data_IF_686648972224
#
_entry.id   IF_686648972224
#
_cell.length_a   1.000
_cell.length_b   1.000
_cell.length_c   1.000
_cell.angle_alpha   90.00
_cell.angle_beta   90.00
_cell.angle_gamma   90.00
#
_symmetry.space_group_name_H-M   'P 1'
#
loop_
_entity.id
_entity.type
_entity.pdbx_description
1 polymer ?
2 non-polymer ?
#
# COMPACT_ATOMS: atom_id res chain seq x y z
N UNK A 15 -3.93 -10.76 22.68
CA UNK A 15 -3.80 -10.28 21.30
C UNK A 15 -5.02 -9.44 20.91
N UNK A 16 -4.74 -8.23 20.41
CA UNK A 16 -5.76 -7.20 20.21
C UNK A 16 -5.75 -6.76 18.74
N UNK A 17 -6.92 -6.78 18.12
CA UNK A 17 -7.05 -6.40 16.73
C UNK A 17 -6.85 -4.88 16.57
N UNK A 18 -6.61 -4.48 15.32
CA UNK A 18 -6.54 -3.06 14.96
C UNK A 18 -7.84 -2.35 15.31
N UNK A 19 -7.76 -1.03 15.44
CA UNK A 19 -8.96 -0.23 15.72
C UNK A 19 -9.97 -0.32 14.58
N UNK A 20 -9.52 -0.56 13.34
CA UNK A 20 -10.47 -0.70 12.25
C UNK A 20 -11.15 -2.06 12.31
N UNK A 21 -10.44 -3.09 12.77
CA UNK A 21 -11.06 -4.39 12.95
C UNK A 21 -12.00 -4.40 14.16
N UNK A 22 -11.80 -3.49 15.10
CA UNK A 22 -12.71 -3.34 16.22
C UNK A 22 -13.90 -2.47 15.87
N UNK A 23 -13.70 -1.42 15.06
CA UNK A 23 -14.82 -0.74 14.43
C UNK A 23 -15.66 -1.75 13.66
N UNK A 24 -15.02 -2.53 12.80
CA UNK A 24 -15.78 -3.30 11.82
C UNK A 24 -16.59 -4.40 12.49
N UNK A 25 -15.99 -5.08 13.48
CA UNK A 25 -16.69 -6.19 14.12
C UNK A 25 -17.93 -5.72 14.85
N UNK A 26 -17.93 -4.49 15.38
CA UNK A 26 -19.08 -3.91 16.05
C UNK A 26 -20.05 -3.22 15.07
N UNK A 27 -19.98 -3.51 13.77
CA UNK A 27 -20.79 -2.83 12.77
C UNK A 27 -21.68 -3.82 12.01
N UNK A 28 -22.93 -3.41 11.79
CA UNK A 28 -23.88 -4.23 11.02
C UNK A 28 -23.51 -4.16 9.55
N UNK A 29 -23.21 -5.32 8.95
CA UNK A 29 -22.73 -5.38 7.60
C UNK A 29 -23.78 -5.55 6.52
N UNK A 30 -25.06 -5.64 6.90
CA UNK A 30 -26.12 -5.96 5.95
C UNK A 30 -26.47 -4.75 5.09
N UNK A 31 -27.19 -5.02 4.00
CA UNK A 31 -27.65 -4.03 3.03
C UNK A 31 -29.17 -4.04 3.09
N UNK A 32 -29.75 -3.10 3.84
CA UNK A 32 -31.19 -3.10 4.08
C UNK A 32 -31.94 -2.50 2.89
N UNK A 33 -33.19 -2.93 2.72
CA UNK A 33 -34.05 -2.44 1.63
C UNK A 33 -35.49 -2.36 2.11
N UNK A 34 -36.12 -1.20 1.92
CA UNK A 34 -37.58 -1.17 1.98
C UNK A 34 -38.12 -1.95 0.78
N UNK A 35 -39.45 -2.07 0.72
CA UNK A 35 -40.08 -2.81 -0.36
C UNK A 35 -39.65 -2.26 -1.72
N UNK A 36 -39.75 -3.13 -2.76
CA UNK A 36 -39.58 -2.68 -4.14
C UNK A 36 -40.92 -2.69 -4.88
N UNK A 37 -41.13 -1.75 -5.83
CA UNK A 37 -42.52 -1.41 -6.21
C UNK A 37 -43.29 -2.53 -6.90
N UNK A 38 -42.65 -3.28 -7.79
CA UNK A 38 -43.36 -4.22 -8.64
C UNK A 38 -43.26 -5.67 -8.19
N UNK A 39 -42.14 -6.08 -7.59
CA UNK A 39 -41.90 -7.50 -7.33
C UNK A 39 -41.95 -7.86 -5.84
N UNK A 40 -42.96 -7.38 -5.11
CA UNK A 40 -43.12 -7.68 -3.69
C UNK A 40 -44.59 -7.99 -3.42
N UNK A 41 -44.85 -9.03 -2.65
CA UNK A 41 -46.19 -9.63 -2.61
C UNK A 41 -46.71 -9.77 -1.17
N UNK A 42 -46.73 -8.67 -0.41
CA UNK A 42 -47.13 -8.72 0.99
C UNK A 42 -47.44 -7.32 1.50
N UNK A 43 -47.96 -7.24 2.73
CA UNK A 43 -48.31 -5.99 3.37
C UNK A 43 -47.13 -5.06 3.55
N UNK A 44 -47.40 -3.81 3.95
CA UNK A 44 -46.30 -2.83 4.06
C UNK A 44 -45.23 -3.22 5.06
N UNK A 45 -45.53 -4.15 5.98
CA UNK A 45 -44.65 -4.53 7.08
C UNK A 45 -43.90 -5.83 6.84
N UNK A 46 -44.52 -6.82 6.20
CA UNK A 46 -43.88 -8.09 5.91
C UNK A 46 -42.51 -8.02 5.25
N UNK A 47 -41.80 -9.14 5.25
CA UNK A 47 -40.51 -9.26 4.59
C UNK A 47 -40.53 -10.47 3.66
N UNK A 48 -39.69 -10.43 2.63
CA UNK A 48 -39.63 -11.50 1.63
C UNK A 48 -38.28 -11.44 0.93
N UNK A 49 -37.99 -12.49 0.15
CA UNK A 49 -36.69 -12.69 -0.47
C UNK A 49 -36.24 -11.47 -1.28
N UNK A 50 -37.19 -10.59 -1.61
CA UNK A 50 -36.90 -9.38 -2.39
C UNK A 50 -36.67 -8.13 -1.54
N UNK A 51 -36.89 -8.16 -0.22
CA UNK A 51 -36.63 -6.97 0.60
C UNK A 51 -35.81 -7.25 1.86
N UNK A 52 -35.92 -8.46 2.43
CA UNK A 52 -35.04 -8.99 3.49
C UNK A 52 -33.61 -8.54 3.15
N UNK A 53 -32.81 -8.11 4.14
CA UNK A 53 -31.53 -7.46 3.83
C UNK A 53 -30.55 -8.40 3.14
N UNK A 54 -29.41 -7.86 2.70
CA UNK A 54 -28.45 -8.61 1.92
C UNK A 54 -27.19 -8.83 2.73
N UNK A 55 -26.67 -10.04 2.65
CA UNK A 55 -25.48 -10.38 3.41
C UNK A 55 -24.27 -9.68 2.79
N UNK A 56 -23.32 -9.21 3.61
CA UNK A 56 -22.13 -8.54 3.06
C UNK A 56 -21.21 -9.48 2.31
N UNK A 57 -21.59 -10.75 2.19
CA UNK A 57 -20.83 -11.75 1.46
C UNK A 57 -21.59 -12.31 0.26
N UNK A 58 -22.74 -11.75 -0.08
CA UNK A 58 -23.54 -12.27 -1.19
C UNK A 58 -22.87 -11.94 -2.52
N UNK A 59 -22.44 -12.97 -3.24
CA UNK A 59 -21.72 -12.76 -4.50
C UNK A 59 -22.59 -12.08 -5.55
N UNK A 60 -23.91 -12.24 -5.45
CA UNK A 60 -24.80 -11.62 -6.44
C UNK A 60 -24.66 -10.11 -6.40
N UNK A 61 -24.86 -9.53 -5.21
CA UNK A 61 -24.71 -8.09 -5.01
C UNK A 61 -23.37 -7.59 -5.52
N UNK A 62 -22.29 -8.24 -5.09
CA UNK A 62 -20.94 -7.78 -5.41
C UNK A 62 -20.66 -7.89 -6.92
N UNK A 63 -20.96 -9.04 -7.51
CA UNK A 63 -20.70 -9.23 -8.94
C UNK A 63 -21.46 -8.22 -9.80
N UNK A 64 -22.55 -7.66 -9.29
CA UNK A 64 -23.38 -6.76 -10.06
C UNK A 64 -23.18 -5.32 -9.68
N UNK A 65 -22.17 -5.03 -8.88
CA UNK A 65 -21.76 -3.64 -8.65
C UNK A 65 -21.15 -3.06 -9.92
N UNK A 66 -20.76 -1.80 -9.84
CA UNK A 66 -19.96 -1.14 -10.86
C UNK A 66 -18.84 -0.41 -10.14
N UNK A 67 -17.58 -0.91 -10.21
CA UNK A 67 -17.16 -2.07 -10.99
C UNK A 67 -17.48 -3.38 -10.29
N UNK A 68 -17.76 -4.45 -11.04
CA UNK A 68 -18.05 -5.74 -10.40
C UNK A 68 -16.91 -6.20 -9.52
N UNK A 69 -17.23 -6.36 -8.22
CA UNK A 69 -16.32 -6.85 -7.18
C UNK A 69 -16.37 -8.37 -7.16
N UNK A 70 -15.23 -9.01 -6.96
CA UNK A 70 -15.18 -10.47 -6.95
C UNK A 70 -14.50 -11.04 -5.72
N UNK A 71 -14.20 -10.22 -4.73
CA UNK A 71 -13.72 -10.69 -3.43
C UNK A 71 -14.50 -9.98 -2.35
N UNK A 72 -15.17 -10.73 -1.50
CA UNK A 72 -15.76 -10.08 -0.35
C UNK A 72 -14.70 -9.57 0.62
N UNK A 73 -15.14 -8.65 1.46
CA UNK A 73 -14.33 -8.13 2.52
C UNK A 73 -13.97 -9.23 3.52
N UNK A 74 -12.83 -9.08 4.18
CA UNK A 74 -12.42 -10.08 5.17
C UNK A 74 -13.45 -10.21 6.28
N UNK A 75 -13.99 -9.08 6.75
CA UNK A 75 -15.04 -9.14 7.77
C UNK A 75 -16.32 -9.73 7.20
N UNK A 76 -16.59 -9.50 5.91
CA UNK A 76 -17.68 -10.21 5.25
C UNK A 76 -17.42 -11.72 5.19
N UNK A 77 -16.16 -12.15 5.25
CA UNK A 77 -15.81 -13.57 5.19
C UNK A 77 -16.00 -14.25 6.53
N UNK A 78 -15.40 -13.72 7.59
CA UNK A 78 -15.57 -14.39 8.88
C UNK A 78 -17.02 -14.31 9.31
N UNK A 79 -17.74 -13.25 8.90
CA UNK A 79 -19.19 -13.27 9.13
C UNK A 79 -19.87 -14.34 8.32
N UNK A 80 -19.33 -14.69 7.14
CA UNK A 80 -19.90 -15.76 6.33
C UNK A 80 -19.81 -17.10 7.05
N UNK A 81 -18.67 -17.35 7.71
CA UNK A 81 -18.48 -18.59 8.47
C UNK A 81 -19.45 -18.57 9.65
N UNK A 82 -20.74 -18.86 9.33
CA UNK A 82 -21.89 -18.92 10.24
C UNK A 82 -21.75 -17.97 11.42
N UNK A 83 -21.47 -16.70 11.14
CA UNK A 83 -21.30 -15.71 12.19
C UNK A 83 -19.88 -15.70 12.75
N UNK A 120 0.97 -34.32 7.65
CA UNK A 120 1.62 -33.36 6.73
C UNK A 120 0.90 -33.32 5.39
N UNK A 121 -0.43 -33.29 5.42
CA UNK A 121 -1.26 -33.64 4.28
C UNK A 121 -1.08 -32.68 3.10
N UNK A 122 -1.70 -33.03 1.99
CA UNK A 122 -1.48 -32.35 0.72
C UNK A 122 -2.20 -31.01 0.65
N UNK A 123 -1.52 -30.04 0.09
CA UNK A 123 -2.04 -28.69 -0.07
C UNK A 123 -2.71 -28.57 -1.45
N UNK A 124 -3.86 -27.93 -1.49
CA UNK A 124 -4.55 -27.64 -2.74
C UNK A 124 -5.03 -26.20 -2.72
N UNK A 125 -4.56 -25.42 -3.69
CA UNK A 125 -4.84 -23.99 -3.70
C UNK A 125 -6.07 -23.69 -4.55
N UNK A 126 -7.03 -22.97 -3.97
CA UNK A 126 -8.13 -22.43 -4.75
C UNK A 126 -7.93 -20.93 -4.91
N UNK A 127 -8.53 -20.38 -5.97
CA UNK A 127 -8.56 -18.93 -6.09
C UNK A 127 -9.38 -18.38 -4.92
N UNK A 128 -8.77 -17.45 -4.18
CA UNK A 128 -9.28 -17.05 -2.88
C UNK A 128 -10.43 -16.07 -3.03
N UNK A 129 -11.50 -16.31 -2.29
CA UNK A 129 -12.78 -15.65 -2.52
C UNK A 129 -12.96 -14.37 -1.72
N UNK A 130 -11.97 -13.97 -0.91
CA UNK A 130 -12.06 -12.76 -0.08
C UNK A 130 -10.75 -11.99 -0.15
N UNK A 131 -10.81 -10.73 0.29
CA UNK A 131 -9.71 -9.76 0.25
C UNK A 131 -9.42 -9.26 1.64
N UNK A 132 -8.17 -8.86 1.89
CA UNK A 132 -7.91 -8.27 3.20
C UNK A 132 -8.03 -6.76 3.18
N UNK A 133 -7.50 -6.12 2.14
CA UNK A 133 -7.71 -4.70 1.87
C UNK A 133 -8.51 -4.63 0.59
N UNK A 134 -9.45 -3.71 0.53
CA UNK A 134 -10.38 -3.66 -0.59
C UNK A 134 -10.13 -2.50 -1.55
N UNK A 135 -9.27 -1.55 -1.19
CA UNK A 135 -8.98 -0.40 -2.03
C UNK A 135 -7.73 0.26 -1.48
N UNK A 136 -6.89 0.76 -2.40
CA UNK A 136 -5.70 1.55 -2.09
C UNK A 136 -5.91 2.96 -2.63
N UNK A 137 -5.94 3.94 -1.74
CA UNK A 137 -6.23 5.32 -2.12
C UNK A 137 -5.03 6.19 -1.77
N UNK A 138 -4.35 6.66 -2.80
CA UNK A 138 -3.35 7.70 -2.63
C UNK A 138 -4.04 9.01 -2.28
N UNK A 139 -3.58 9.67 -1.22
CA UNK A 139 -4.19 10.94 -0.82
C UNK A 139 -4.31 11.89 -2.02
N UNK A 140 -3.30 11.90 -2.89
CA UNK A 140 -3.29 12.84 -4.02
C UNK A 140 -2.24 12.38 -5.01
N UNK A 141 -2.29 12.95 -6.23
CA UNK A 141 -1.36 12.55 -7.29
C UNK A 141 0.08 12.96 -7.00
N UNK A 142 0.31 13.94 -6.13
CA UNK A 142 1.66 14.44 -5.93
C UNK A 142 2.49 13.42 -5.17
N UNK A 143 1.88 12.74 -4.18
CA UNK A 143 2.53 11.68 -3.42
C UNK A 143 3.14 10.65 -4.35
N UNK A 144 2.39 10.27 -5.39
CA UNK A 144 2.80 9.24 -6.34
C UNK A 144 3.64 9.78 -7.51
N UNK A 145 3.51 11.03 -7.89
CA UNK A 145 4.33 11.47 -8.99
C UNK A 145 5.77 11.69 -8.55
N UNK A 146 5.97 12.30 -7.37
CA UNK A 146 7.33 12.49 -6.87
C UNK A 146 8.07 11.16 -6.70
N UNK A 147 7.35 10.06 -6.49
CA UNK A 147 8.02 8.77 -6.44
C UNK A 147 8.53 8.39 -7.83
N UNK A 148 7.65 8.41 -8.83
CA UNK A 148 8.05 8.16 -10.19
C UNK A 148 9.17 9.08 -10.66
N UNK A 149 9.33 10.24 -10.01
CA UNK A 149 10.40 11.14 -10.40
C UNK A 149 11.74 10.43 -10.39
N UNK A 150 11.93 9.48 -9.45
CA UNK A 150 13.19 8.75 -9.41
C UNK A 150 13.43 7.95 -10.70
N UNK A 151 12.39 7.28 -11.22
CA UNK A 151 12.58 6.53 -12.46
C UNK A 151 12.71 7.47 -13.66
N UNK A 152 11.93 8.55 -13.70
CA UNK A 152 12.05 9.47 -14.81
C UNK A 152 13.46 10.02 -14.94
N UNK A 153 14.18 10.18 -13.81
CA UNK A 153 15.52 10.79 -13.85
C UNK A 153 16.59 9.77 -14.17
N UNK A 154 16.51 8.56 -13.61
CA UNK A 154 17.60 7.61 -13.69
C UNK A 154 17.36 6.50 -14.71
N UNK A 155 16.10 6.16 -15.00
CA UNK A 155 15.83 5.01 -15.81
C UNK A 155 15.95 3.69 -15.09
N UNK A 156 16.18 3.73 -13.77
CA UNK A 156 16.30 2.54 -12.96
C UNK A 156 15.00 2.34 -12.21
N UNK A 157 14.63 1.07 -12.01
CA UNK A 157 13.44 0.80 -11.23
C UNK A 157 13.68 1.20 -9.78
N UNK A 158 12.59 1.45 -9.06
CA UNK A 158 12.68 2.09 -7.76
C UNK A 158 11.70 1.47 -6.78
N UNK A 159 12.08 1.52 -5.50
CA UNK A 159 11.37 0.85 -4.40
C UNK A 159 10.88 1.88 -3.41
N UNK A 160 9.66 1.69 -2.89
CA UNK A 160 9.13 2.57 -1.88
C UNK A 160 8.38 1.78 -0.83
N UNK A 161 8.22 2.40 0.35
CA UNK A 161 7.33 1.88 1.39
C UNK A 161 6.16 2.85 1.54
N UNK A 162 4.95 2.32 1.34
CA UNK A 162 3.73 3.08 1.55
C UNK A 162 3.48 3.34 3.03
N UNK A 163 3.53 4.60 3.45
CA UNK A 163 3.16 4.98 4.81
C UNK A 163 1.81 5.68 4.76
N UNK A 164 0.86 5.16 5.53
CA UNK A 164 -0.48 5.71 5.59
C UNK A 164 -1.28 5.00 6.67
N UNK A 165 -2.59 4.89 6.49
CA UNK A 165 -3.49 4.42 7.54
C UNK A 165 -4.54 3.49 6.92
N UNK A 166 -5.23 2.72 7.77
CA UNK A 166 -6.36 1.90 7.32
C UNK A 166 -7.65 2.57 7.77
N UNK A 167 -8.54 2.84 6.82
CA UNK A 167 -9.83 3.43 7.14
C UNK A 167 -10.95 2.53 6.63
N UNK A 168 -12.17 2.94 6.91
CA UNK A 168 -13.33 2.28 6.32
C UNK A 168 -13.38 2.61 4.83
N UNK A 169 -13.81 1.63 4.04
CA UNK A 169 -14.05 1.86 2.60
C UNK A 169 -15.55 1.67 2.36
N UNK A 170 -16.32 2.72 2.68
CA UNK A 170 -17.78 2.70 2.72
C UNK A 170 -18.42 2.12 1.46
N UNK A 171 -17.71 2.11 0.33
CA UNK A 171 -18.29 1.62 -0.92
C UNK A 171 -18.60 0.12 -0.86
N UNK A 172 -17.81 -0.64 -0.11
CA UNK A 172 -17.85 -2.11 -0.19
C UNK A 172 -18.24 -2.66 1.17
N UNK A 173 -19.11 -3.70 1.24
CA UNK A 173 -19.65 -4.12 2.55
C UNK A 173 -18.57 -4.59 3.50
N UNK A 174 -18.36 -3.82 4.57
CA UNK A 174 -17.35 -4.04 5.60
C UNK A 174 -15.94 -3.82 5.07
N UNK A 175 -15.78 -3.20 3.89
CA UNK A 175 -14.49 -3.13 3.25
C UNK A 175 -13.49 -2.25 3.98
N UNK A 176 -12.21 -2.57 3.80
CA UNK A 176 -11.12 -1.79 4.35
C UNK A 176 -10.41 -1.08 3.22
N UNK A 177 -10.03 0.16 3.46
CA UNK A 177 -9.22 0.92 2.53
C UNK A 177 -7.86 1.20 3.15
N UNK A 178 -6.81 1.08 2.33
CA UNK A 178 -5.46 1.47 2.71
C UNK A 178 -5.18 2.85 2.10
N UNK A 179 -4.96 3.85 2.96
CA UNK A 179 -4.76 5.23 2.53
C UNK A 179 -3.25 5.52 2.53
N UNK A 180 -2.72 5.91 1.38
CA UNK A 180 -1.28 6.14 1.23
C UNK A 180 -1.00 7.64 1.36
N UNK A 181 -0.22 8.01 2.39
CA UNK A 181 0.03 9.42 2.66
C UNK A 181 1.46 9.84 2.39
N UNK A 182 2.42 8.95 2.58
CA UNK A 182 3.80 9.22 2.25
C UNK A 182 4.35 7.97 1.59
N UNK A 183 5.47 8.14 0.88
CA UNK A 183 6.25 7.02 0.35
C UNK A 183 7.69 7.23 0.82
N UNK A 184 8.14 6.34 1.68
CA UNK A 184 9.53 6.33 2.12
C UNK A 184 10.35 5.57 1.09
N UNK A 185 11.38 6.21 0.52
CA UNK A 185 12.28 5.52 -0.39
C UNK A 185 13.54 5.15 0.37
N UNK A 186 13.78 3.87 0.67
CA UNK A 186 14.95 3.48 1.52
C UNK A 186 16.24 3.41 0.71
N UNK A 187 17.38 3.20 1.37
CA UNK A 187 18.62 2.89 0.64
C UNK A 187 18.49 1.65 -0.21
N UNK A 188 18.91 1.75 -1.47
CA UNK A 188 18.61 0.74 -2.49
C UNK A 188 19.45 0.99 -3.72
N UNK A 189 19.69 -0.06 -4.51
CA UNK A 189 20.35 0.06 -5.81
C UNK A 189 19.41 -0.45 -6.88
N UNK A 190 19.22 0.38 -7.92
CA UNK A 190 18.31 0.06 -9.00
C UNK A 190 19.04 -0.04 -10.31
N UNK A 191 18.50 -0.85 -11.21
CA UNK A 191 18.97 -0.89 -12.58
C UNK A 191 17.76 -0.88 -13.50
N UNK A 192 18.05 -0.77 -14.79
CA UNK A 192 17.07 -0.95 -15.85
C UNK A 192 16.16 -2.14 -15.59
N UNK A 193 16.67 -3.22 -14.99
CA UNK A 193 15.92 -4.47 -14.96
C UNK A 193 16.01 -5.20 -13.63
N UNK A 194 16.14 -4.48 -12.51
CA UNK A 194 16.26 -5.10 -11.18
C UNK A 194 16.36 -4.11 -10.02
N UNK A 195 15.79 -4.49 -8.87
CA UNK A 195 15.85 -3.76 -7.61
C UNK A 195 16.72 -4.51 -6.61
N UNK A 196 17.25 -3.78 -5.64
CA UNK A 196 17.99 -4.39 -4.53
C UNK A 196 17.86 -3.52 -3.28
N UNK A 197 17.38 -4.11 -2.18
CA UNK A 197 17.27 -3.35 -0.95
C UNK A 197 18.60 -3.34 -0.22
N UNK A 198 19.03 -2.16 0.18
CA UNK A 198 20.22 -1.95 0.99
C UNK A 198 19.85 -1.90 2.48
N UNK A 199 20.86 -2.02 3.32
CA UNK A 199 20.63 -1.92 4.76
C UNK A 199 20.13 -0.52 5.12
N UNK A 200 19.08 -0.45 5.94
CA UNK A 200 18.51 0.83 6.35
C UNK A 200 18.76 1.10 7.85
N UNK A 201 19.86 1.77 8.21
CA UNK A 201 20.06 2.12 9.62
C UNK A 201 18.88 2.86 10.27
N UNK A 202 18.16 3.69 9.53
CA UNK A 202 17.06 4.46 10.09
C UNK A 202 15.71 3.76 9.97
N UNK A 203 15.70 2.47 9.60
CA UNK A 203 14.45 1.84 9.17
C UNK A 203 13.34 1.97 10.20
N UNK A 204 13.69 1.83 11.48
CA UNK A 204 12.69 1.86 12.53
C UNK A 204 12.64 3.18 13.26
N UNK A 205 13.63 4.05 13.12
CA UNK A 205 13.40 5.44 13.47
C UNK A 205 12.36 6.03 12.53
N UNK A 206 12.42 5.65 11.25
CA UNK A 206 11.36 6.06 10.32
C UNK A 206 10.01 5.61 10.86
N UNK A 207 9.88 4.31 11.16
CA UNK A 207 8.62 3.76 11.67
C UNK A 207 8.15 4.49 12.94
N UNK A 208 9.07 4.95 13.78
CA UNK A 208 8.70 5.61 15.01
C UNK A 208 8.17 7.03 14.72
N UNK A 209 8.81 7.73 13.79
CA UNK A 209 8.36 9.06 13.39
C UNK A 209 6.96 8.97 12.80
N UNK A 210 6.80 8.11 11.78
CA UNK A 210 5.51 7.93 11.13
C UNK A 210 4.43 7.56 12.15
N UNK A 211 4.78 6.74 13.14
CA UNK A 211 3.80 6.36 14.15
C UNK A 211 3.27 7.59 14.87
N UNK A 212 4.13 8.53 15.20
CA UNK A 212 3.63 9.74 15.84
C UNK A 212 2.95 10.67 14.85
N UNK A 213 2.83 10.27 13.59
CA UNK A 213 2.13 11.04 12.58
C UNK A 213 0.75 10.44 12.26
N UNK A 214 0.39 9.35 12.92
CA UNK A 214 -0.83 8.64 12.62
C UNK A 214 -0.65 7.54 11.61
N UNK A 215 0.57 7.31 11.14
CA UNK A 215 0.82 6.45 9.99
C UNK A 215 1.57 5.18 10.37
N UNK A 216 1.44 4.19 9.50
CA UNK A 216 2.17 2.92 9.54
C UNK A 216 2.48 2.49 8.12
N UNK A 217 3.38 1.52 7.97
CA UNK A 217 3.61 0.90 6.65
C UNK A 217 2.34 0.14 6.21
N UNK A 218 1.66 0.60 5.16
CA UNK A 218 0.52 -0.15 4.63
C UNK A 218 0.91 -1.08 3.49
N UNK A 219 2.15 -1.01 3.00
CA UNK A 219 2.53 -1.87 1.90
C UNK A 219 3.81 -1.37 1.23
N UNK A 220 4.05 -1.86 0.02
CA UNK A 220 5.22 -1.46 -0.74
C UNK A 220 4.82 -1.16 -2.17
N UNK A 221 5.70 -0.46 -2.87
CA UNK A 221 5.52 -0.08 -4.25
C UNK A 221 6.84 -0.30 -4.96
N UNK A 222 6.78 -0.76 -6.20
CA UNK A 222 7.94 -0.75 -7.07
C UNK A 222 7.48 -0.36 -8.45
N UNK A 223 8.45 0.01 -9.27
CA UNK A 223 8.25 0.36 -10.66
C UNK A 223 8.70 -0.78 -11.54
N UNK A 224 8.04 -0.93 -12.65
CA UNK A 224 8.58 -1.71 -13.76
C UNK A 224 8.23 -0.84 -14.95
N UNK A 225 9.08 0.16 -15.24
CA UNK A 225 8.79 1.21 -16.23
C UNK A 225 9.89 1.27 -17.29
N UNK A 226 9.48 1.20 -18.55
CA UNK A 226 10.37 1.22 -19.71
C UNK A 226 9.78 2.13 -20.78
N UNK A 227 10.59 3.06 -21.27
CA UNK A 227 10.14 3.94 -22.34
C UNK A 227 9.72 3.14 -23.57
N UNK A 228 8.54 3.46 -24.10
CA UNK A 228 8.07 2.89 -25.37
C UNK A 228 8.45 3.81 -26.51
N UNK A 229 7.81 4.98 -26.56
CA UNK A 229 7.99 5.98 -27.61
C UNK A 229 8.69 7.20 -27.01
N UNK A 230 9.92 7.45 -27.45
CA UNK A 230 10.75 8.54 -26.93
C UNK A 230 10.49 9.90 -27.59
N UNK A 231 9.67 9.97 -28.66
CA UNK A 231 9.09 11.25 -29.10
C UNK A 231 7.89 11.63 -28.24
N UNK A 232 6.88 10.73 -28.16
CA UNK A 232 5.64 10.97 -27.43
C UNK A 232 5.83 11.00 -25.92
N UNK A 233 6.94 10.46 -25.41
CA UNK A 233 7.10 10.31 -23.97
C UNK A 233 6.30 9.20 -23.33
N UNK A 234 6.15 8.06 -24.00
CA UNK A 234 5.30 7.00 -23.48
C UNK A 234 6.14 5.86 -22.88
N UNK A 235 5.46 4.91 -22.27
CA UNK A 235 6.08 3.76 -21.60
C UNK A 235 5.52 2.47 -22.17
N UNK A 236 6.32 1.40 -22.08
CA UNK A 236 5.88 0.08 -22.53
C UNK A 236 4.73 -0.43 -21.65
N UNK A 237 3.82 -1.17 -22.29
CA UNK A 237 2.70 -1.79 -21.58
C UNK A 237 3.01 -3.28 -21.46
N UNK A 238 3.88 -3.61 -20.50
CA UNK A 238 4.48 -4.93 -20.41
C UNK A 238 3.69 -5.91 -19.54
N UNK A 239 2.84 -5.42 -18.64
CA UNK A 239 2.12 -6.29 -17.71
C UNK A 239 0.64 -6.29 -18.10
N UNK A 240 0.19 -7.41 -18.65
CA UNK A 240 -1.17 -7.52 -19.14
C UNK A 240 -1.59 -8.99 -19.07
N UNK A 241 -2.79 -9.27 -19.58
CA UNK A 241 -3.33 -10.64 -19.57
C UNK A 241 -2.39 -11.65 -20.21
N UNK A 242 -1.68 -11.24 -21.27
CA UNK A 242 -0.87 -12.17 -22.05
C UNK A 242 0.53 -12.37 -21.47
N UNK A 243 0.95 -11.56 -20.51
CA UNK A 243 2.23 -11.77 -19.89
C UNK A 243 1.96 -12.06 -18.42
N UNK A 244 1.99 -11.06 -17.55
CA UNK A 244 1.83 -11.28 -16.12
C UNK A 244 1.68 -9.93 -15.45
N UNK A 245 1.13 -9.93 -14.25
CA UNK A 245 0.98 -8.70 -13.51
C UNK A 245 1.92 -8.61 -12.33
N UNK A 246 2.37 -9.76 -11.83
CA UNK A 246 3.27 -9.89 -10.69
C UNK A 246 4.09 -11.15 -10.90
N UNK A 247 5.41 -11.03 -10.82
CA UNK A 247 6.29 -12.18 -11.01
C UNK A 247 6.10 -13.21 -9.91
N UNK A 248 6.54 -14.45 -10.21
CA UNK A 248 6.77 -15.44 -9.16
C UNK A 248 7.76 -14.90 -8.13
N UNK A 249 8.91 -14.42 -8.60
CA UNK A 249 9.79 -13.51 -7.89
C UNK A 249 9.01 -12.56 -6.98
N UNK A 250 8.30 -11.62 -7.59
CA UNK A 250 7.62 -10.59 -6.83
C UNK A 250 6.51 -11.16 -5.96
N UNK A 251 5.92 -12.29 -6.36
CA UNK A 251 4.92 -12.94 -5.51
C UNK A 251 5.57 -13.46 -4.22
N UNK A 252 6.76 -14.05 -4.32
CA UNK A 252 7.44 -14.53 -3.12
C UNK A 252 7.79 -13.38 -2.18
N UNK A 253 8.28 -12.26 -2.73
CA UNK A 253 8.62 -11.16 -1.84
C UNK A 253 7.35 -10.51 -1.29
N UNK A 254 6.29 -10.42 -2.10
CA UNK A 254 5.01 -10.01 -1.57
C UNK A 254 4.62 -10.88 -0.37
N UNK A 255 4.67 -12.20 -0.54
CA UNK A 255 4.31 -13.08 0.56
C UNK A 255 5.21 -12.91 1.75
N UNK A 256 6.50 -12.66 1.51
CA UNK A 256 7.44 -12.43 2.60
C UNK A 256 7.03 -11.20 3.42
N UNK A 257 6.80 -10.07 2.74
CA UNK A 257 6.33 -8.86 3.39
C UNK A 257 5.05 -9.09 4.17
N UNK A 258 4.10 -9.80 3.56
CA UNK A 258 2.84 -10.06 4.24
C UNK A 258 3.06 -10.91 5.48
N UNK A 259 3.94 -11.91 5.41
CA UNK A 259 4.31 -12.66 6.60
C UNK A 259 4.89 -11.73 7.66
N UNK A 260 5.91 -10.97 7.29
CA UNK A 260 6.58 -10.03 8.21
C UNK A 260 5.63 -8.98 8.78
N UNK A 261 4.45 -8.78 8.18
CA UNK A 261 3.49 -7.76 8.62
C UNK A 261 2.10 -8.39 8.78
N UNK A 262 1.93 -9.22 9.81
CA UNK A 262 0.70 -10.02 9.92
C UNK A 262 -0.50 -9.20 10.40
N UNK A 263 -1.68 -9.60 9.92
CA UNK A 263 -2.93 -9.01 10.40
C UNK A 263 -3.35 -9.71 11.69
N UNK A 264 -3.33 -8.97 12.80
CA UNK A 264 -3.79 -9.50 14.07
C UNK A 264 -5.27 -9.79 14.00
N UNK A 265 -5.69 -10.90 14.62
CA UNK A 265 -7.07 -11.37 14.50
C UNK A 265 -7.40 -12.36 15.61
N UNK A 266 -8.43 -12.04 16.41
CA UNK A 266 -8.73 -12.79 17.63
C UNK A 266 -9.30 -14.18 17.37
N UNK A 267 -9.60 -14.54 16.12
CA UNK A 267 -10.17 -15.85 15.82
C UNK A 267 -9.13 -16.86 15.35
N UNK A 268 -7.86 -16.59 15.60
CA UNK A 268 -6.84 -17.52 15.16
C UNK A 268 -6.00 -18.02 16.33
N UNK A 269 -5.68 -19.32 16.35
CA UNK A 269 -4.74 -19.84 17.37
C UNK A 269 -3.37 -19.18 17.34
N UNK A 270 -2.80 -18.95 16.14
CA UNK A 270 -1.55 -18.20 16.04
C UNK A 270 -1.71 -16.79 16.62
N UNK A 271 -2.91 -16.22 16.54
CA UNK A 271 -3.12 -14.80 16.70
C UNK A 271 -2.95 -14.01 15.43
N UNK A 272 -2.16 -14.54 14.48
CA UNK A 272 -2.01 -13.98 13.16
C UNK A 272 -3.05 -14.63 12.25
N UNK A 273 -3.54 -13.86 11.27
CA UNK A 273 -4.24 -14.45 10.11
C UNK A 273 -4.33 -13.43 8.99
N UNK A 274 -3.76 -13.78 7.83
CA UNK A 274 -3.73 -12.85 6.71
C UNK A 274 -2.83 -11.66 6.98
N UNK A 275 -2.95 -10.66 6.12
CA UNK A 275 -2.19 -9.44 6.27
C UNK A 275 -2.89 -8.31 5.54
N UNK A 276 -2.65 -7.08 6.01
CA UNK A 276 -3.16 -5.90 5.33
C UNK A 276 -2.10 -5.20 4.51
N UNK A 277 -0.93 -5.82 4.33
CA UNK A 277 0.21 -5.23 3.65
C UNK A 277 -0.03 -5.37 2.15
N UNK A 278 -0.51 -4.30 1.52
CA UNK A 278 -0.76 -4.31 0.07
C UNK A 278 0.54 -4.18 -0.70
N UNK A 279 0.51 -4.43 -2.01
CA UNK A 279 1.67 -4.28 -2.87
C UNK A 279 1.24 -3.61 -4.16
N UNK A 280 1.97 -2.57 -4.60
CA UNK A 280 1.53 -1.63 -5.63
C UNK A 280 2.56 -1.53 -6.73
N UNK A 281 2.12 -1.66 -7.98
CA UNK A 281 3.01 -1.63 -9.13
C UNK A 281 2.76 -0.35 -9.94
N UNK A 282 3.86 0.30 -10.33
CA UNK A 282 3.83 1.37 -11.32
C UNK A 282 4.43 0.84 -12.62
N UNK A 283 3.57 0.64 -13.62
CA UNK A 283 3.90 0.13 -14.96
C UNK A 283 3.06 0.91 -15.95
N UNK A 284 3.47 0.91 -17.21
CA UNK A 284 2.63 1.47 -18.25
C UNK A 284 1.31 0.72 -18.38
N UNK A 285 0.26 1.47 -18.73
CA UNK A 285 -1.07 0.90 -18.94
C UNK A 285 -1.43 0.71 -20.41
N UNK A 286 -2.67 0.23 -20.68
CA UNK A 286 -3.11 0.05 -22.07
C UNK A 286 -2.95 1.31 -22.94
N UNK A 287 -2.89 2.47 -22.30
CA UNK A 287 -2.68 3.71 -23.04
C UNK A 287 -1.19 4.10 -23.12
N UNK A 288 -0.29 3.23 -22.68
CA UNK A 288 1.16 3.50 -22.65
C UNK A 288 1.48 4.71 -21.78
N UNK A 289 0.63 4.97 -20.80
CA UNK A 289 0.90 5.91 -19.74
C UNK A 289 1.12 5.17 -18.43
N UNK A 290 1.86 5.80 -17.52
CA UNK A 290 2.09 5.18 -16.21
C UNK A 290 0.76 5.00 -15.48
N UNK A 291 0.56 3.80 -14.90
CA UNK A 291 -0.61 3.57 -14.05
C UNK A 291 -0.20 2.69 -12.87
N UNK A 292 -1.01 2.76 -11.82
CA UNK A 292 -0.74 2.10 -10.54
C UNK A 292 -1.72 0.95 -10.37
N UNK A 293 -1.19 -0.22 -9.98
CA UNK A 293 -1.96 -1.46 -9.86
C UNK A 293 -1.77 -2.07 -8.48
N UNK A 294 -2.87 -2.40 -7.82
CA UNK A 294 -2.85 -2.84 -6.44
C UNK A 294 -3.06 -4.35 -6.38
N UNK A 295 -2.24 -5.00 -5.57
CA UNK A 295 -2.30 -6.43 -5.42
C UNK A 295 -2.14 -6.81 -3.96
N UNK A 296 -2.62 -7.99 -3.65
CA UNK A 296 -2.15 -8.73 -2.49
C UNK A 296 -1.94 -10.15 -2.96
N UNK A 297 -1.34 -10.94 -2.08
CA UNK A 297 -1.03 -12.33 -2.37
C UNK A 297 -1.82 -13.21 -1.42
N UNK A 298 -2.29 -14.37 -1.93
CA UNK A 298 -3.22 -15.19 -1.17
C UNK A 298 -2.60 -15.66 0.15
N UNK A 299 -3.47 -15.90 1.12
CA UNK A 299 -3.00 -16.41 2.40
C UNK A 299 -2.29 -17.74 2.20
N UNK A 300 -2.87 -18.61 1.36
CA UNK A 300 -2.22 -19.87 1.02
C UNK A 300 -0.82 -19.63 0.48
N UNK A 301 -0.67 -18.58 -0.34
CA UNK A 301 0.66 -18.24 -0.87
C UNK A 301 1.59 -17.68 0.21
N UNK A 302 1.05 -16.96 1.21
CA UNK A 302 1.89 -16.59 2.35
C UNK A 302 2.47 -17.82 3.04
N UNK A 303 1.63 -18.84 3.22
CA UNK A 303 2.03 -20.06 3.92
C UNK A 303 3.16 -20.77 3.17
N UNK A 304 3.05 -20.88 1.85
CA UNK A 304 4.11 -21.48 1.05
C UNK A 304 5.44 -20.76 1.24
N UNK A 305 5.45 -19.43 1.12
CA UNK A 305 6.68 -18.67 1.32
C UNK A 305 7.19 -18.81 2.75
N UNK A 306 6.30 -18.70 3.73
CA UNK A 306 6.68 -18.91 5.14
C UNK A 306 7.43 -20.22 5.31
N UNK A 307 6.87 -21.31 4.77
CA UNK A 307 7.50 -22.64 4.76
C UNK A 307 8.47 -22.85 3.58
N UNK A 308 8.86 -21.78 2.89
CA UNK A 308 9.92 -21.81 1.86
C UNK A 308 9.65 -22.89 0.81
N UNK A 309 8.39 -23.02 0.43
CA UNK A 309 7.98 -23.98 -0.59
C UNK A 309 7.78 -23.35 -1.96
N UNK A 310 7.71 -22.03 -2.05
CA UNK A 310 7.44 -21.33 -3.30
C UNK A 310 8.75 -20.95 -3.97
N UNK A 311 8.86 -21.26 -5.26
CA UNK A 311 10.07 -21.03 -6.04
C UNK A 311 9.74 -20.25 -7.30
N UNK A 312 10.66 -19.42 -7.79
CA UNK A 312 10.45 -18.77 -9.08
C UNK A 312 10.92 -19.66 -10.22
N UNK A 313 10.43 -19.35 -11.41
CA UNK A 313 10.89 -19.98 -12.65
C UNK A 313 11.73 -18.98 -13.41
N UNK A 314 12.88 -19.42 -13.87
CA UNK A 314 13.79 -18.57 -14.64
C UNK A 314 13.34 -18.52 -16.09
N UNK A 315 13.41 -17.33 -16.68
CA UNK A 315 12.91 -17.04 -18.02
C UNK A 315 11.40 -17.26 -18.13
N UNK A 316 10.73 -17.45 -17.00
CA UNK A 316 9.27 -17.60 -16.94
C UNK A 316 8.76 -16.86 -15.72
N UNK A 317 8.54 -15.55 -15.85
CA UNK A 317 8.00 -14.80 -14.70
C UNK A 317 6.56 -15.17 -14.35
N UNK A 318 5.71 -15.46 -15.35
CA UNK A 318 4.30 -15.75 -15.14
C UNK A 318 4.03 -17.10 -14.49
N UNK A 319 5.07 -17.87 -14.15
CA UNK A 319 4.92 -19.15 -13.48
C UNK A 319 5.95 -19.28 -12.37
N UNK A 320 5.68 -20.19 -11.45
CA UNK A 320 6.61 -20.47 -10.36
C UNK A 320 6.56 -21.93 -9.98
N UNK A 321 7.69 -22.43 -9.50
CA UNK A 321 7.83 -23.83 -9.09
C UNK A 321 7.31 -24.03 -7.67
N UNK A 322 7.05 -25.30 -7.35
CA UNK A 322 6.83 -25.77 -5.99
C UNK A 322 7.85 -26.86 -5.68
N UNK A 323 8.40 -26.85 -4.46
CA UNK A 323 9.49 -27.76 -4.12
C UNK A 323 9.10 -29.22 -4.32
N UNK A 324 10.11 -30.08 -4.45
CA UNK A 324 9.87 -31.50 -4.74
C UNK A 324 9.85 -32.32 -3.44
N UNK A 325 11.00 -32.45 -2.78
CA UNK A 325 11.24 -33.45 -1.74
C UNK A 325 10.23 -33.38 -0.60
N UNK A 329 13.87 -31.75 3.27
CA UNK A 329 12.63 -31.02 3.42
C UNK A 329 11.49 -31.67 2.62
N UNK A 330 10.69 -32.50 3.30
CA UNK A 330 9.51 -33.06 2.66
C UNK A 330 8.57 -31.94 2.21
N UNK A 331 7.86 -32.20 1.13
CA UNK A 331 6.91 -31.24 0.58
C UNK A 331 5.64 -32.01 0.25
N UNK A 332 4.55 -31.79 0.97
CA UNK A 332 3.27 -32.34 0.52
C UNK A 332 3.04 -31.88 -0.90
N UNK A 333 2.63 -32.81 -1.75
CA UNK A 333 2.30 -32.42 -3.11
C UNK A 333 1.26 -31.32 -3.08
N UNK A 334 1.41 -30.33 -3.95
CA UNK A 334 0.61 -29.12 -3.91
C UNK A 334 -0.11 -28.96 -5.24
N UNK A 335 -1.42 -28.78 -5.18
CA UNK A 335 -2.27 -28.72 -6.36
C UNK A 335 -2.90 -27.33 -6.47
N UNK A 336 -3.79 -27.20 -7.44
CA UNK A 336 -4.63 -26.00 -7.57
C UNK A 336 -5.83 -26.32 -8.45
N UNK A 337 -6.98 -25.74 -8.09
CA UNK A 337 -8.25 -25.94 -8.78
C UNK A 337 -8.41 -24.82 -9.81
N UNK A 338 -8.09 -25.11 -11.05
CA UNK A 338 -7.89 -24.08 -12.05
C UNK A 338 -9.19 -23.80 -12.79
N UNK A 339 -9.10 -23.02 -13.87
CA UNK A 339 -10.22 -22.76 -14.77
C UNK A 339 -9.72 -22.97 -16.19
N UNK A 340 -10.35 -23.92 -16.91
CA UNK A 340 -10.01 -24.17 -18.31
C UNK A 340 -10.91 -23.34 -19.21
N UNK A 341 -11.25 -23.87 -20.38
CA UNK A 341 -12.29 -23.30 -21.22
C UNK A 341 -13.58 -24.09 -21.14
N UNK A 342 -13.48 -25.42 -21.19
CA UNK A 342 -14.57 -26.37 -20.99
C UNK A 342 -15.57 -25.92 -19.94
N UNK A 343 -15.08 -25.55 -18.76
CA UNK A 343 -15.92 -25.51 -17.58
C UNK A 343 -15.83 -26.78 -16.76
N UNK A 344 -14.77 -27.56 -16.94
CA UNK A 344 -14.42 -28.68 -16.08
C UNK A 344 -13.43 -28.19 -15.04
N UNK A 345 -13.74 -28.41 -13.77
CA UNK A 345 -12.84 -28.09 -12.66
C UNK A 345 -11.53 -28.85 -12.79
N UNK A 346 -10.64 -28.36 -13.64
CA UNK A 346 -9.40 -29.07 -13.93
C UNK A 346 -8.42 -28.85 -12.79
N UNK A 347 -8.09 -29.93 -12.08
CA UNK A 347 -7.07 -29.92 -11.04
C UNK A 347 -5.73 -30.27 -11.66
N UNK A 348 -4.69 -29.53 -11.25
CA UNK A 348 -3.35 -29.76 -11.80
C UNK A 348 -2.32 -29.71 -10.69
N UNK A 349 -1.13 -30.24 -11.02
CA UNK A 349 0.01 -30.27 -10.12
C UNK A 349 0.79 -28.96 -10.24
N UNK A 350 1.11 -28.35 -9.09
CA UNK A 350 1.73 -27.02 -9.06
C UNK A 350 3.20 -27.01 -9.44
N UNK A 351 3.60 -27.76 -10.47
CA UNK A 351 4.96 -27.70 -10.99
C UNK A 351 4.89 -27.77 -12.51
N UNK A 352 4.72 -26.61 -13.18
CA UNK A 352 4.67 -25.21 -12.71
C UNK A 352 3.32 -24.72 -12.20
N UNK A 353 3.29 -23.50 -11.64
CA UNK A 353 2.08 -22.86 -11.13
C UNK A 353 1.96 -21.47 -11.72
N UNK A 354 0.91 -21.17 -12.49
CA UNK A 354 0.70 -19.79 -12.95
C UNK A 354 0.42 -18.89 -11.75
N UNK A 355 1.19 -17.80 -11.66
CA UNK A 355 1.08 -16.92 -10.51
C UNK A 355 -0.33 -16.37 -10.32
N UNK A 356 -1.13 -16.33 -11.39
CA UNK A 356 -2.46 -15.72 -11.31
C UNK A 356 -3.34 -16.39 -10.27
N UNK A 357 -3.08 -17.66 -9.92
CA UNK A 357 -3.80 -18.35 -8.85
C UNK A 357 -3.27 -18.02 -7.46
N UNK A 358 -2.49 -16.95 -7.33
CA UNK A 358 -1.99 -16.48 -6.04
C UNK A 358 -2.26 -15.00 -5.81
N UNK A 359 -2.70 -14.28 -6.84
CA UNK A 359 -2.73 -12.82 -6.85
C UNK A 359 -4.13 -12.33 -6.55
N UNK A 360 -4.24 -11.26 -5.76
CA UNK A 360 -5.52 -10.68 -5.41
C UNK A 360 -5.55 -9.24 -5.90
N UNK A 361 -6.45 -8.95 -6.82
CA UNK A 361 -6.61 -7.58 -7.30
C UNK A 361 -7.15 -6.68 -6.19
N UNK A 362 -6.59 -5.47 -6.11
CA UNK A 362 -7.12 -4.44 -5.23
C UNK A 362 -7.21 -3.14 -6.02
N UNK A 363 -8.40 -2.57 -6.05
CA UNK A 363 -8.58 -1.28 -6.71
C UNK A 363 -7.62 -0.22 -6.15
N UNK A 364 -7.14 0.64 -7.06
CA UNK A 364 -6.26 1.78 -6.75
C UNK A 364 -6.97 3.06 -7.16
N UNK A 365 -7.18 3.95 -6.20
CA UNK A 365 -8.03 5.11 -6.40
C UNK A 365 -7.23 6.41 -6.21
N UNK A 366 -7.48 7.40 -7.07
CA UNK A 366 -7.07 8.75 -6.76
C UNK A 366 -8.34 9.56 -6.47
N UNK A 367 -8.54 10.03 -5.24
CA UNK A 367 -9.88 10.47 -4.85
C UNK A 367 -10.28 11.71 -5.60
N UNK A 368 -11.57 11.80 -5.94
CA UNK A 368 -12.08 13.03 -6.53
C UNK A 368 -11.81 14.22 -5.61
N UNK A 369 -11.86 14.00 -4.30
CA UNK A 369 -11.45 15.05 -3.35
C UNK A 369 -10.19 14.62 -2.63
N UNK A 370 -9.07 15.27 -2.89
CA UNK A 370 -7.79 14.80 -2.36
C UNK A 370 -7.54 15.23 -0.93
N UNK A 371 -6.70 14.44 -0.26
CA UNK A 371 -6.39 14.56 1.15
C UNK A 371 -4.94 15.03 1.28
N UNK A 372 -4.66 15.88 2.27
CA UNK A 372 -3.31 16.44 2.46
C UNK A 372 -2.85 16.28 3.92
N UNK A 373 -2.53 15.04 4.32
CA UNK A 373 -1.80 14.84 5.57
C UNK A 373 -0.58 15.73 5.59
N UNK A 374 0.14 15.79 4.47
CA UNK A 374 1.31 16.62 4.30
C UNK A 374 1.08 17.61 3.16
N UNK A 375 1.91 18.66 3.13
CA UNK A 375 1.69 19.81 2.24
C UNK A 375 2.36 19.66 0.87
N UNK A 376 1.78 20.32 -0.13
CA UNK A 376 2.32 20.38 -1.48
C UNK A 376 3.09 21.70 -1.68
N UNK A 377 4.42 21.63 -1.68
CA UNK A 377 5.23 22.81 -2.02
C UNK A 377 5.46 22.82 -3.51
N UNK A 378 5.56 24.05 -4.07
CA UNK A 378 5.97 24.17 -5.48
C UNK A 378 7.41 23.71 -5.66
N UNK A 379 8.28 24.06 -4.72
CA UNK A 379 9.64 23.53 -4.64
C UNK A 379 9.86 22.73 -3.36
N UNK A 380 9.43 21.46 -3.33
CA UNK A 380 9.48 20.65 -2.09
C UNK A 380 10.87 20.37 -1.56
N UNK A 381 10.94 20.13 -0.26
CA UNK A 381 12.15 19.57 0.34
C UNK A 381 12.49 18.22 -0.31
N UNK A 382 13.78 17.92 -0.51
CA UNK A 382 14.13 16.68 -1.22
C UNK A 382 13.87 15.41 -0.41
N UNK A 383 13.67 14.36 -1.15
CA UNK A 383 13.37 13.02 -0.66
C UNK A 383 14.69 12.26 -0.41
N UNK A 384 14.64 11.38 0.59
CA UNK A 384 15.81 10.67 1.08
C UNK A 384 16.46 9.78 0.01
N UNK A 385 17.76 9.56 0.15
CA UNK A 385 18.50 8.60 -0.64
C UNK A 385 18.55 8.96 -2.11
N UNK A 386 18.56 10.26 -2.43
CA UNK A 386 18.51 10.72 -3.82
C UNK A 386 19.73 11.53 -4.21
N UNK A 387 20.85 11.38 -3.51
CA UNK A 387 22.06 12.09 -3.89
C UNK A 387 22.52 11.67 -5.29
N UNK A 388 22.26 10.41 -5.66
CA UNK A 388 22.53 9.89 -7.00
C UNK A 388 22.12 10.90 -8.05
N UNK A 389 20.93 11.48 -7.91
CA UNK A 389 20.43 12.49 -8.84
C UNK A 389 20.68 13.90 -8.33
N UNK A 390 21.67 14.07 -7.47
CA UNK A 390 22.18 15.39 -7.17
C UNK A 390 21.07 16.22 -6.60
N UNK A 391 20.56 15.73 -5.48
CA UNK A 391 19.33 16.21 -4.89
C UNK A 391 19.40 15.71 -3.46
N UNK A 392 20.03 16.49 -2.58
CA UNK A 392 20.46 15.98 -1.30
C UNK A 392 19.73 16.70 -0.18
N UNK A 393 19.60 16.00 0.95
CA UNK A 393 19.07 16.58 2.15
C UNK A 393 20.24 17.04 3.01
N UNK A 394 20.42 18.35 3.13
CA UNK A 394 21.39 18.91 4.04
C UNK A 394 20.92 20.30 4.42
N UNK A 395 21.75 21.02 5.16
CA UNK A 395 21.30 22.31 5.67
C UNK A 395 21.34 23.40 4.61
N UNK A 396 22.01 23.18 3.47
CA UNK A 396 21.82 24.12 2.38
C UNK A 396 20.40 24.05 1.86
N UNK A 397 19.92 22.84 1.52
CA UNK A 397 18.54 22.65 1.06
C UNK A 397 17.51 23.24 2.02
N UNK A 398 17.60 22.88 3.31
CA UNK A 398 16.61 23.37 4.27
C UNK A 398 16.64 24.89 4.36
N UNK A 399 17.84 25.47 4.30
CA UNK A 399 17.97 26.92 4.33
C UNK A 399 17.21 27.56 3.17
N UNK A 400 17.42 27.08 1.93
CA UNK A 400 16.64 27.66 0.82
C UNK A 400 15.19 27.20 0.86
N UNK A 401 14.89 25.99 1.35
CA UNK A 401 13.49 25.64 1.58
C UNK A 401 12.80 26.63 2.52
N UNK A 402 13.42 26.93 3.67
CA UNK A 402 12.76 27.82 4.63
C UNK A 402 12.68 29.25 4.10
N UNK A 403 13.73 29.73 3.42
CA UNK A 403 13.67 31.07 2.82
C UNK A 403 12.54 31.16 1.81
N UNK A 404 12.34 30.10 1.03
CA UNK A 404 11.28 30.09 0.03
C UNK A 404 9.89 30.20 0.66
N UNK A 405 9.76 29.87 1.96
CA UNK A 405 8.47 29.76 2.63
C UNK A 405 8.26 30.76 3.76
N UNK A 406 9.04 31.85 3.75
CA UNK A 406 8.91 32.91 4.75
C UNK A 406 7.47 33.41 4.87
N UNK A 407 6.78 33.60 3.74
CA UNK A 407 5.42 34.14 3.74
C UNK A 407 4.36 33.08 3.90
N UNK A 408 4.74 31.82 4.10
CA UNK A 408 3.78 30.74 4.21
C UNK A 408 3.41 30.51 5.66
N UNK A 409 2.23 29.97 5.86
CA UNK A 409 1.85 29.34 7.12
C UNK A 409 2.91 28.32 7.50
N UNK A 410 3.52 28.50 8.68
CA UNK A 410 4.63 27.63 9.07
C UNK A 410 4.21 26.18 9.20
N UNK A 411 2.94 25.91 9.56
CA UNK A 411 2.45 24.54 9.67
C UNK A 411 2.52 23.83 8.32
N UNK A 412 2.10 24.52 7.25
CA UNK A 412 2.22 23.97 5.90
C UNK A 412 3.67 23.74 5.50
N UNK A 413 4.53 24.74 5.72
CA UNK A 413 5.97 24.60 5.46
C UNK A 413 6.57 23.36 6.14
N UNK A 414 6.18 23.10 7.39
CA UNK A 414 6.79 22.03 8.16
C UNK A 414 6.07 20.68 7.99
N UNK A 415 4.88 20.68 7.40
CA UNK A 415 4.08 19.46 7.30
C UNK A 415 4.51 18.59 6.12
N UNK A 416 5.79 18.21 6.11
CA UNK A 416 6.34 17.35 5.07
C UNK A 416 6.97 16.13 5.71
N UNK A 417 6.60 14.93 5.24
CA UNK A 417 7.16 13.69 5.78
C UNK A 417 8.67 13.65 5.61
N UNK A 418 9.15 13.96 4.40
CA UNK A 418 10.57 13.77 4.13
C UNK A 418 11.40 14.79 4.87
N UNK A 419 10.93 16.03 4.94
CA UNK A 419 11.58 17.03 5.79
C UNK A 419 11.69 16.53 7.22
N UNK A 420 10.58 16.02 7.78
CA UNK A 420 10.56 15.60 9.19
C UNK A 420 11.58 14.50 9.46
N UNK A 421 11.63 13.46 8.62
CA UNK A 421 12.71 12.49 8.72
C UNK A 421 14.09 13.15 8.79
N UNK A 422 14.36 14.09 7.89
CA UNK A 422 15.66 14.75 7.89
C UNK A 422 15.92 15.45 9.21
N UNK A 423 14.91 16.16 9.73
CA UNK A 423 15.10 16.94 10.94
C UNK A 423 15.48 16.05 12.12
N UNK A 424 14.97 14.83 12.16
CA UNK A 424 15.20 13.96 13.30
C UNK A 424 16.49 13.14 13.15
N UNK A 425 16.84 12.75 11.93
CA UNK A 425 17.94 11.82 11.69
C UNK A 425 19.22 12.44 11.13
N UNK A 426 19.21 13.69 10.68
CA UNK A 426 20.43 14.31 10.19
C UNK A 426 21.51 14.32 11.27
N UNK A 427 22.77 14.47 10.86
CA UNK A 427 23.87 14.36 11.79
C UNK A 427 24.52 15.69 12.16
N UNK A 428 24.21 16.78 11.46
CA UNK A 428 24.68 18.07 11.93
C UNK A 428 23.99 18.44 13.23
N UNK A 429 22.65 18.35 13.25
CA UNK A 429 21.85 18.71 14.42
C UNK A 429 20.60 17.85 14.41
N UNK A 430 20.60 16.76 15.18
CA UNK A 430 19.42 15.89 15.24
C UNK A 430 18.40 16.32 16.29
N UNK A 431 17.24 16.80 15.85
CA UNK A 431 16.14 17.15 16.75
C UNK A 431 15.38 15.91 17.18
N UNK A 432 16.10 14.81 17.42
CA UNK A 432 15.50 13.49 17.53
C UNK A 432 14.57 13.35 18.73
N UNK A 433 14.64 14.24 19.72
CA UNK A 433 13.87 14.08 20.94
C UNK A 433 12.85 15.18 21.21
N UNK A 434 13.10 16.40 20.76
CA UNK A 434 12.12 17.47 20.86
C UNK A 434 11.20 17.59 19.65
N UNK A 435 11.21 16.61 18.74
CA UNK A 435 10.26 16.67 17.63
C UNK A 435 8.88 16.15 17.99
N UNK A 436 8.72 15.50 19.13
CA UNK A 436 7.41 14.98 19.50
C UNK A 436 6.35 16.08 19.46
N UNK A 437 6.68 17.23 20.05
CA UNK A 437 5.81 18.40 20.01
C UNK A 437 5.38 18.73 18.59
N UNK A 438 6.34 18.75 17.67
CA UNK A 438 6.06 19.19 16.29
C UNK A 438 5.34 18.11 15.49
N UNK A 439 5.74 16.86 15.69
CA UNK A 439 5.02 15.74 15.10
C UNK A 439 3.54 15.77 15.43
N UNK A 440 3.18 16.26 16.62
CA UNK A 440 1.77 16.29 16.99
C UNK A 440 1.07 17.49 16.37
N UNK A 441 1.77 18.61 16.26
CA UNK A 441 1.21 19.73 15.52
C UNK A 441 0.90 19.31 14.09
N UNK A 442 1.76 18.47 13.50
CA UNK A 442 1.55 18.06 12.11
C UNK A 442 0.35 17.12 12.01
N UNK A 443 0.33 16.08 12.86
CA UNK A 443 -0.70 15.04 12.78
C UNK A 443 -2.10 15.60 12.95
N UNK A 444 -2.19 16.76 13.55
CA UNK A 444 -3.40 17.35 14.07
C UNK A 444 -3.79 18.62 13.31
N UNK A 445 -2.94 19.05 12.37
CA UNK A 445 -3.10 20.33 11.70
C UNK A 445 -3.35 21.43 12.72
N UNK A 446 -2.56 21.39 13.81
CA UNK A 446 -2.69 22.35 14.90
C UNK A 446 -1.70 23.49 14.68
N UNK A 447 -2.23 24.65 14.27
CA UNK A 447 -1.37 25.75 13.90
C UNK A 447 -0.79 26.43 15.13
N UNK A 448 -1.58 26.59 16.19
CA UNK A 448 -1.04 27.14 17.43
C UNK A 448 0.09 26.27 17.95
N UNK A 449 -0.12 24.96 17.98
CA UNK A 449 0.90 24.01 18.41
C UNK A 449 2.15 24.08 17.54
N UNK A 450 2.00 24.39 16.25
CA UNK A 450 3.19 24.57 15.43
C UNK A 450 3.88 25.88 15.77
N UNK A 451 3.10 26.95 15.92
CA UNK A 451 3.67 28.27 16.15
C UNK A 451 4.55 28.32 17.39
N UNK A 452 4.19 27.58 18.44
CA UNK A 452 4.99 27.58 19.66
C UNK A 452 6.34 26.89 19.45
N UNK A 453 6.33 25.68 18.88
CA UNK A 453 7.58 24.96 18.58
C UNK A 453 8.53 25.81 17.75
N UNK A 454 7.98 26.61 16.85
CA UNK A 454 8.75 27.60 16.10
C UNK A 454 9.57 28.50 17.02
N UNK A 455 9.07 28.78 18.23
CA UNK A 455 9.76 29.64 19.19
C UNK A 455 10.69 28.87 20.13
N UNK A 456 10.86 27.57 19.89
CA UNK A 456 11.72 26.73 20.70
C UNK A 456 13.19 27.18 20.63
N UNK A 457 13.93 26.86 21.68
CA UNK A 457 15.38 26.88 21.60
C UNK A 457 15.87 26.09 20.39
N UNK A 458 15.40 24.83 20.25
CA UNK A 458 15.93 23.94 19.21
C UNK A 458 15.65 24.48 17.81
N UNK A 459 14.46 25.04 17.59
CA UNK A 459 14.16 25.58 16.26
C UNK A 459 14.95 26.85 15.99
N UNK A 460 15.12 27.70 17.02
CA UNK A 460 15.93 28.90 16.83
C UNK A 460 17.31 28.52 16.30
N UNK A 461 17.89 27.44 16.81
CA UNK A 461 19.24 27.10 16.40
C UNK A 461 19.24 26.44 15.03
N UNK A 462 18.17 25.72 14.68
CA UNK A 462 18.03 25.31 13.28
C UNK A 462 18.01 26.53 12.39
N UNK A 463 17.36 27.60 12.85
CA UNK A 463 17.17 28.78 12.02
C UNK A 463 18.43 29.64 11.91
N UNK A 464 19.17 29.82 13.00
CA UNK A 464 20.47 30.49 12.89
C UNK A 464 21.49 29.62 12.17
N UNK A 465 21.28 28.30 12.12
CA UNK A 465 22.12 27.44 11.29
C UNK A 465 21.91 27.74 9.82
N UNK A 466 20.64 27.70 9.38
CA UNK A 466 20.30 28.07 8.01
C UNK A 466 20.71 29.50 7.70
N UNK A 467 20.57 30.40 8.66
CA UNK A 467 20.88 31.80 8.41
C UNK A 467 22.37 31.98 8.12
N UNK A 468 23.24 31.25 8.82
CA UNK A 468 24.66 31.37 8.54
C UNK A 468 25.13 30.41 7.45
N UNK A 469 24.37 29.35 7.15
CA UNK A 469 24.60 28.64 5.89
C UNK A 469 24.41 29.61 4.72
N UNK A 470 23.27 30.29 4.68
CA UNK A 470 23.05 31.30 3.66
C UNK A 470 24.08 32.41 3.73
N UNK A 471 24.43 32.87 4.94
CA UNK A 471 25.45 33.90 5.12
C UNK A 471 26.80 33.45 4.55
N UNK A 472 26.99 32.16 4.33
CA UNK A 472 28.12 31.61 3.58
C UNK A 472 27.65 31.13 2.22
N UNK A 473 27.31 32.10 1.36
CA UNK A 473 26.82 31.85 0.00
C UNK A 473 26.70 33.18 -0.73
X LIG B 1 -40.77 -8.05 -0.02
#
# INVERSE_FOLDING_TARGET
TSVPPGFKVFGAPNVVEDEIDQYLSKQDGKIYRSRDPQLCRHGPLGKCVHCVPLEPFDEDYLNHLEPPVKHMSFHAYIRKLTGGADKGKFVALENISCKIKSGCEGHLPWPNGICTKCQPSAITLNRQKYRHVDNIMFENHTVADRFLDFWRKTGNQHFGYLYGRYTEHKDIPLGIRAEVAAIYEPPQIGTQNSLELLEDPKAEVVDEIAAKLGLRKVGWIFTDLVSEDTRKGTVRYSRNKDTYFLSSEECITAGDFQNKHPNMCRLSPDGHFGSKFVTAVATGGPDNQVHFEGYQVSNQCMALVRDECLLPCKDAPELGYAKESSSEQYVPDVFYKDVDKFGNEITQLARPLPVEYLIIDITTTFPKDPVYTFSISQNPFPIENRDVLGETQDFHSLATYLSQNTSSVFLDTISDFHLLLFLVTNEVMPLQDSISLLLEAVRTRNEELAQTWKRSEQWATIEQLCSTVGLEA
ZN ZN
#
